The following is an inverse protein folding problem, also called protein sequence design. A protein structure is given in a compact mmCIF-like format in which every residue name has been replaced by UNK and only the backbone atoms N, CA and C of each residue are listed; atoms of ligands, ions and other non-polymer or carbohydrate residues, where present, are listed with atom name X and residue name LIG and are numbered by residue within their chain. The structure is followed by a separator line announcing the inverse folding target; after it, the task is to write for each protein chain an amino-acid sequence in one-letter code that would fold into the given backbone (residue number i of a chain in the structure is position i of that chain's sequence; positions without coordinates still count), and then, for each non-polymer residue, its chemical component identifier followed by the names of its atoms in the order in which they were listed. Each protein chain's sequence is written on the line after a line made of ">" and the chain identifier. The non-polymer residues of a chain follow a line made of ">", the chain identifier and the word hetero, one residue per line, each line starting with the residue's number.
data_IF_150609274753
#
_entry.id   IF_150609274753
#
_cell.length_a   1.000
_cell.length_b   1.000
_cell.length_c   1.000
_cell.angle_alpha   90.00
_cell.angle_beta   90.00
_cell.angle_gamma   90.00
#
_symmetry.space_group_name_H-M   'P 1'
#
loop_
_entity.id
_entity.type
_entity.pdbx_description
1 polymer ?
#
# COMPACT_ATOMS: atom_id res chain seq x y z
N UNK A 1 17.93 2.16 19.30
CA UNK A 1 18.15 3.41 19.74
C UNK A 1 17.52 4.13 18.82
N UNK A 2 16.01 4.47 19.51
CA UNK A 2 14.84 5.89 18.76
C UNK A 2 15.35 7.06 18.22
N UNK A 3 15.13 7.23 17.12
CA UNK A 3 16.17 8.82 16.26
C UNK A 3 15.31 9.82 16.61
N UNK A 4 15.34 11.11 16.61
CA UNK A 4 14.89 12.11 16.78
C UNK A 4 13.51 12.23 15.47
N UNK A 5 14.53 11.48 14.16
CA UNK A 5 13.42 11.26 12.80
C UNK A 5 12.48 10.37 12.95
N UNK A 6 12.69 9.60 13.97
CA UNK A 6 11.20 8.36 14.03
C UNK A 6 10.22 9.03 14.75
N UNK A 7 10.47 10.20 15.25
CA UNK A 7 9.29 10.95 16.17
C UNK A 7 8.36 11.82 15.25
N UNK A 8 9.62 12.84 14.37
CA UNK A 8 9.04 13.65 13.31
C UNK A 8 9.13 13.09 11.78
N UNK A 9 8.26 12.35 11.52
CA UNK A 9 7.79 12.23 9.77
C UNK A 9 6.99 13.00 9.21
N UNK A 10 7.55 13.87 8.39
CA UNK A 10 6.86 14.63 7.32
C UNK A 10 6.02 13.78 6.56
N UNK A 11 4.70 13.45 6.30
CA UNK A 11 4.04 12.97 5.65
C UNK A 11 2.76 13.06 4.91
N UNK A 12 2.22 12.54 3.56
CA UNK A 12 0.82 13.18 3.06
C UNK A 12 -0.14 12.18 3.68
N UNK A 13 -1.20 12.84 4.61
CA UNK A 13 -2.40 12.26 4.85
C UNK A 13 -2.40 12.37 6.53
N UNK A 14 -3.70 12.22 6.88
CA UNK A 14 -4.24 12.58 8.05
C UNK A 14 -3.89 11.84 9.09
N UNK A 15 -2.91 10.39 8.93
CA UNK A 15 -2.83 9.39 10.02
C UNK A 15 -1.38 8.37 8.78
N UNK A 16 -0.40 8.87 9.46
CA UNK A 16 1.04 7.99 9.40
C UNK A 16 0.65 6.36 9.59
N UNK A 17 0.18 5.50 10.28
CA UNK A 17 0.15 4.35 10.59
C UNK A 17 -0.85 3.40 9.61
N UNK A 18 -1.90 4.31 9.39
CA UNK A 18 -3.10 3.31 8.33
C UNK A 18 -2.86 4.14 7.05
N UNK A 19 -1.74 5.19 6.33
CA UNK A 19 -1.43 5.40 5.19
C UNK A 19 0.15 4.87 4.62
N UNK A 20 1.11 5.72 5.79
CA UNK A 20 2.26 5.23 5.42
C UNK A 20 2.34 3.90 5.71
N UNK A 21 2.44 3.36 7.32
CA UNK A 21 2.80 1.79 7.40
C UNK A 21 2.68 0.97 6.28
N UNK A 22 1.15 0.51 5.90
CA UNK A 22 0.65 -0.30 4.33
C UNK A 22 1.51 0.11 3.48
N UNK A 23 2.02 1.34 3.06
CA UNK A 23 2.19 1.70 2.06
C UNK A 23 3.92 1.21 1.77
N UNK A 24 4.90 1.93 3.11
CA UNK A 24 5.87 0.89 3.26
C UNK A 24 6.07 -0.62 3.19
N UNK A 25 5.14 -1.02 3.90
CA UNK A 25 5.03 -2.58 4.09
C UNK A 25 4.62 -3.16 2.35
N UNK A 26 3.87 -2.26 1.55
CA UNK A 26 3.62 -2.46 0.40
C UNK A 26 4.65 -3.05 -0.62
N UNK A 27 5.85 -1.83 -0.57
CA UNK A 27 6.67 -1.75 -1.13
C UNK A 27 8.12 -2.44 -0.95
N UNK A 28 8.15 -2.67 0.37
CA UNK A 28 8.86 -4.02 0.73
C UNK A 28 8.60 -5.59 0.07
N UNK A 29 7.20 -5.61 0.17
CA UNK A 29 6.63 -6.51 -0.42
C UNK A 29 6.99 -6.76 -1.71
N UNK A 30 6.68 -5.65 -2.76
CA UNK A 30 7.12 -5.76 -4.01
C UNK A 30 8.69 -5.92 -4.26
N UNK A 31 9.63 -5.22 -3.44
CA UNK A 31 10.63 -5.27 -3.55
C UNK A 31 11.45 -6.71 -3.25
N UNK A 32 10.98 -7.40 -2.59
CA UNK A 32 11.20 -9.16 -2.12
C UNK A 32 10.78 -9.46 -3.53
N UNK A 33 9.68 -8.93 -4.16
CA UNK A 33 9.41 -10.03 -5.58
C UNK A 33 10.24 -9.35 -6.92
N UNK A 34 10.96 -8.57 -6.36
CA UNK A 34 12.51 -8.70 -7.75
C UNK A 34 12.89 -9.57 -8.04
N UNK A 35 13.37 -10.83 -7.37
CA UNK A 35 13.66 -11.83 -7.06
C UNK A 35 13.21 -12.91 -7.76
N UNK A 36 11.84 -12.99 -8.12
CA UNK A 36 11.08 -13.71 -8.69
C UNK A 36 10.34 -13.45 -10.18
N UNK A 37 10.29 -14.84 -10.95
CA UNK A 37 9.73 -14.47 -12.27
C UNK A 37 8.10 -14.51 -12.97
N UNK A 38 7.70 -15.41 -11.70
CA UNK A 38 6.41 -15.93 -11.65
C UNK A 38 5.62 -15.36 -10.69
N UNK A 39 4.86 -14.36 -10.71
CA UNK A 39 3.80 -13.49 -10.47
C UNK A 39 2.04 -13.43 -11.16
N UNK A 40 1.57 -14.23 -10.78
CA UNK A 40 0.03 -14.26 -11.20
C UNK A 40 -0.59 -13.32 -11.01
N UNK A 41 -0.97 -13.41 -9.47
CA UNK A 41 -2.27 -12.26 -8.45
C UNK A 41 -1.25 -11.91 -7.55
N UNK A 42 -1.62 -10.63 -7.06
CA UNK A 42 -1.35 -9.40 -5.35
C UNK A 42 -2.63 -9.63 -4.93
N UNK A 43 -2.57 -10.12 -3.30
CA UNK A 43 -3.85 -9.81 -2.75
C UNK A 43 -3.53 -9.21 -1.18
N UNK A 44 -3.60 -8.40 -1.10
CA UNK A 44 -3.50 -7.04 0.46
C UNK A 44 -4.72 -7.87 1.41
N UNK A 45 -4.36 -8.39 2.38
CA UNK A 45 -5.44 -8.55 3.84
C UNK A 45 -4.57 -7.34 4.65
N UNK A 46 -5.89 -7.18 5.38
CA UNK A 46 -5.93 -6.07 6.59
C UNK A 46 -6.60 -6.87 7.63
N UNK A 47 -5.78 -7.07 8.59
CA UNK A 47 -6.61 -7.56 10.02
C UNK A 47 -6.64 -6.70 11.08
N UNK A 48 -7.55 -6.93 11.88
CA UNK A 48 -7.50 -5.87 13.43
C UNK A 48 -7.41 -4.68 12.87
N UNK A 49 -7.57 -3.48 14.20
CA UNK A 49 -7.67 -1.87 14.21
C UNK A 49 -7.25 -1.50 12.78
N UNK A 50 -6.24 -2.17 11.63
CA UNK A 50 -6.38 -2.00 10.18
C UNK A 50 -7.59 -1.94 9.50
N UNK A 51 -7.58 -3.42 9.68
CA UNK A 51 -8.93 -3.86 8.84
C UNK A 51 -10.29 -2.98 9.33
N UNK A 52 -10.29 -2.49 10.10
CA UNK A 52 -11.40 -1.51 10.63
C UNK A 52 -11.59 0.08 10.30
N UNK A 53 -10.28 0.65 10.60
CA UNK A 53 -10.48 1.86 9.81
C UNK A 53 -9.51 1.94 8.56
N UNK A 54 -9.10 1.25 7.78
CA UNK A 54 -7.92 1.23 7.05
C UNK A 54 -8.58 1.56 5.84
N UNK A 55 -9.67 1.68 5.43
CA UNK A 55 -10.87 1.87 4.41
C UNK A 55 -10.62 3.69 4.66
N UNK A 56 -11.30 3.82 5.43
CA UNK A 56 -11.58 5.70 5.78
C UNK A 56 -10.12 6.11 5.96
N UNK A 57 -8.87 6.17 6.77
CA UNK A 57 -8.15 6.28 6.57
C UNK A 57 -6.56 6.30 5.62
N UNK A 58 -7.75 5.45 4.28
CA UNK A 58 -6.65 5.54 3.02
C UNK A 58 -5.45 4.40 3.13
N UNK A 59 -5.56 3.14 3.91
CA UNK A 59 -4.86 2.10 3.77
C UNK A 59 -4.51 1.84 2.57
N UNK A 60 -5.91 1.48 1.97
CA UNK A 60 -5.89 0.97 0.39
C UNK A 60 -5.06 2.15 -0.63
N UNK A 61 -5.03 3.18 -0.17
CA UNK A 61 -4.07 4.08 -1.15
C UNK A 61 -2.59 3.86 -1.07
N UNK A 62 -2.53 3.60 0.18
CA UNK A 62 -0.97 3.43 0.95
C UNK A 62 -0.50 1.99 0.31
N UNK A 63 -1.15 0.91 0.42
CA UNK A 63 -0.74 -0.24 -0.65
C UNK A 63 -0.91 -0.04 -2.21
N UNK A 64 -1.73 0.68 -2.84
CA UNK A 64 -1.75 0.46 -4.10
C UNK A 64 -0.63 1.33 -4.56
N UNK A 65 0.25 2.48 -3.79
CA UNK A 65 1.17 3.24 -4.11
C UNK A 65 2.72 2.79 -3.56
N UNK A 66 2.53 2.23 -2.71
CA UNK A 66 3.60 1.01 -2.06
C UNK A 66 4.09 -0.09 -3.33
N UNK A 67 2.83 -1.13 -3.83
CA UNK A 67 2.94 -1.98 -4.81
C UNK A 67 3.50 -1.09 -6.18
N UNK A 68 3.27 -0.08 -6.78
CA UNK A 68 3.53 0.97 -7.70
C UNK A 68 5.27 1.28 -7.42
N UNK A 69 5.53 1.22 -6.32
CA UNK A 69 7.30 1.30 -5.78
C UNK A 69 7.22 2.66 -5.31
N UNK A 70 6.53 3.32 -5.10
CA UNK A 70 6.47 4.74 -4.41
C UNK A 70 6.96 4.73 -2.88
N UNK A 71 7.64 5.85 -2.53
CA UNK A 71 7.62 6.22 -1.01
C UNK A 71 7.08 7.34 -0.77
N UNK A 72 6.69 7.41 0.36
CA UNK A 72 5.88 8.59 1.43
C UNK A 72 6.73 10.14 1.15
N UNK A 73 8.01 10.23 0.97
CA UNK A 73 9.55 11.19 0.30
C UNK A 73 8.96 11.19 -1.20
N UNK A 74 9.31 9.73 -1.87
CA UNK A 74 9.04 10.33 -3.38
C UNK A 74 8.10 10.89 -4.28
N UNK A 75 6.50 11.33 -3.34
CA UNK A 75 5.25 10.71 -3.82
C UNK A 75 4.94 12.41 -3.35
N UNK A 76 4.00 12.94 -4.58
CA UNK A 76 3.27 14.19 -4.91
C UNK A 76 1.76 13.91 -4.19
N UNK A 77 1.35 15.00 -3.70
CA UNK A 77 -0.49 14.95 -3.30
C UNK A 77 -1.17 14.68 -5.26
N UNK A 78 -0.71 15.03 -5.86
CA UNK A 78 -1.07 15.53 -6.98
C UNK A 78 -1.11 14.35 -8.07
N UNK A 79 0.43 13.13 -7.62
CA UNK A 79 0.31 12.01 -8.03
C UNK A 79 -0.47 10.75 -7.43
N UNK A 80 -0.32 10.93 -6.20
CA UNK A 80 -1.57 10.13 -4.88
C UNK A 80 -2.91 10.05 -5.90
N UNK A 81 -3.49 11.44 -6.41
CA UNK A 81 -4.66 11.38 -6.67
C UNK A 81 -4.63 10.61 -8.34
N UNK A 82 -4.12 11.12 -9.01
CA UNK A 82 -3.88 10.38 -10.45
C UNK A 82 -3.33 8.70 -10.65
N UNK A 83 -2.35 8.35 -9.72
CA UNK A 83 -2.06 6.93 -9.56
C UNK A 83 -3.16 6.43 -9.53
N UNK A 84 -3.89 6.55 -7.87
CA UNK A 84 -5.04 5.48 -7.50
C UNK A 84 -5.81 5.99 -8.59
N UNK A 85 -6.23 6.84 -8.90
CA UNK A 85 -7.39 7.02 -10.16
C UNK A 85 -7.19 6.02 -11.19
N UNK A 86 -5.96 5.87 -11.87
CA UNK A 86 -5.60 5.44 -12.50
C UNK A 86 -5.69 3.67 -12.86
N UNK A 87 -5.50 3.30 -11.41
CA UNK A 87 -4.94 1.58 -10.82
C UNK A 87 -6.91 1.09 -10.79
N UNK A 88 -7.80 2.08 -10.23
CA UNK A 88 -8.91 2.02 -9.84
C UNK A 88 -9.47 1.95 -11.38
N UNK A 89 -9.11 2.70 -12.27
CA UNK A 89 -10.13 2.81 -13.63
C UNK A 89 -9.00 1.26 -14.93
N UNK A 90 -7.63 1.32 -14.68
CA UNK A 90 -7.45 0.45 -15.40
C UNK A 90 -7.68 -1.23 -14.69
N UNK A 91 -7.40 -1.56 -13.50
CA UNK A 91 -7.57 -2.55 -12.49
C UNK A 91 -6.19 -3.05 -12.91
N UNK A 92 -4.79 -2.20 -12.96
CA UNK A 92 -3.94 -2.61 -13.36
C UNK A 92 -2.82 -1.72 -12.37
N UNK A 93 -1.88 -1.97 -11.47
CA UNK A 93 -0.54 -1.58 -11.11
C UNK A 93 0.32 -1.84 -11.71
N UNK A 94 1.07 -0.39 -12.06
CA UNK A 94 2.47 -0.62 -12.86
C UNK A 94 3.18 -1.37 -11.91
N UNK A 95 3.72 -2.46 -12.18
CA UNK A 95 5.06 -3.19 -11.67
C UNK A 95 5.90 -3.09 -11.83
N UNK A 96 7.13 -3.72 -11.42
CA UNK A 96 8.32 -4.11 -12.06
C UNK A 96 8.77 -3.56 -13.30
N UNK A 97 10.07 -2.66 -13.84
CA UNK A 97 10.21 -2.95 -15.67
C UNK A 97 9.23 -2.70 -15.95
N UNK A 98 8.16 -2.16 -16.16
CA UNK A 98 6.68 -1.58 -16.72
C UNK A 98 6.02 -2.95 -16.94
N UNK A 99 6.27 -3.74 -16.36
CA UNK A 99 5.32 -5.34 -16.07
C UNK A 99 4.15 -5.03 -15.30
N UNK A 100 2.47 -4.87 -16.14
CA UNK A 100 1.43 -4.53 -15.46
C UNK A 100 1.10 -5.57 -14.82
N UNK A 101 0.59 -5.83 -13.41
CA UNK A 101 -0.43 -6.78 -12.86
C UNK A 101 -1.50 -6.16 -12.74
N UNK A 102 -2.90 -7.02 -13.06
CA UNK A 102 -3.82 -6.97 -13.02
C UNK A 102 -4.15 -7.40 -11.17
N UNK A 103 -5.15 -5.74 -11.14
CA UNK A 103 -5.18 -5.73 -9.42
C UNK A 103 -6.12 -5.00 -9.49
N UNK A 104 -7.53 -5.54 -8.57
CA UNK A 104 -8.80 -4.88 -8.75
C UNK A 104 -8.38 -4.35 -7.13
N UNK A 105 -8.52 -2.86 -6.48
CA UNK A 105 -8.65 -2.04 -6.09
C UNK A 105 -9.57 -2.70 -4.46
N UNK A 106 -10.86 -2.82 -5.29
CA UNK A 106 -12.11 -3.64 -3.90
C UNK A 106 -11.78 -5.39 -3.64
N UNK A 107 -11.55 -6.26 -5.04
CA UNK A 107 -11.22 -7.53 -4.52
C UNK A 107 -10.10 -7.67 -3.95
N UNK A 108 -9.18 -7.44 -4.69
CA UNK A 108 -7.82 -7.64 -3.88
C UNK A 108 -6.99 -6.81 -2.46
N UNK A 109 -7.68 -5.83 -2.28
CA UNK A 109 -7.52 -5.51 -0.98
C UNK A 109 -8.91 -5.65 0.17
N UNK A 110 -8.42 -7.22 1.06
CA UNK A 110 -9.52 -7.40 1.42
C UNK A 110 -9.14 -7.16 3.04
N UNK A 111 -10.53 -6.39 3.70
CA UNK A 111 -10.81 -5.66 5.03
C UNK A 111 -11.13 -7.15 5.75
N UNK A 112 -10.25 -7.50 6.34
CA UNK A 112 -10.48 -8.63 7.66
C UNK A 112 -10.91 -8.18 9.04
N UNK A 113 -12.27 -7.95 8.68
CA UNK A 113 -12.47 -7.60 10.49
C UNK A 113 -13.39 -8.50 11.86
N UNK A 114 -13.17 -9.87 10.74
CA UNK A 114 -13.27 -11.09 12.09
C UNK A 114 -12.10 -12.00 12.38
N UNK A 115 -11.11 -11.87 11.56
CA UNK A 115 -9.75 -12.38 11.35
C UNK A 115 -9.03 -11.80 12.81
N UNK A 116 -8.68 -12.61 14.04
CA UNK A 116 -7.97 -11.87 14.74
C UNK A 116 -6.44 -12.35 14.35
N UNK A 117 -5.17 -11.39 14.16
CA UNK A 117 -4.20 -11.55 13.71
C UNK A 117 -3.40 -12.00 15.19
N UNK A 118 -2.16 -13.10 13.97
CA UNK A 118 -1.29 -13.81 15.34
C UNK A 118 -0.51 -12.45 16.31
N UNK A 119 -0.47 -11.29 15.86
CA UNK A 119 0.67 -10.44 16.44
C UNK A 119 0.36 -9.05 15.98
N UNK A 120 0.85 -8.14 16.89
CA UNK A 120 0.89 -6.47 16.24
C UNK A 120 1.98 -6.19 15.54
#
# INVERSE_FOLDING_TARGET
>A
MYSIFDIFKVSIGPSSSHTMGPMIAAKHFRDLLLKSNDLDRIQARLYGSLAYTGKAHGSNKGIVLGLEGFTPETITTQEIKKRVSQVKKSGLIKFLNQKSISFNVEKDIVFDTKTAPKGH
#
